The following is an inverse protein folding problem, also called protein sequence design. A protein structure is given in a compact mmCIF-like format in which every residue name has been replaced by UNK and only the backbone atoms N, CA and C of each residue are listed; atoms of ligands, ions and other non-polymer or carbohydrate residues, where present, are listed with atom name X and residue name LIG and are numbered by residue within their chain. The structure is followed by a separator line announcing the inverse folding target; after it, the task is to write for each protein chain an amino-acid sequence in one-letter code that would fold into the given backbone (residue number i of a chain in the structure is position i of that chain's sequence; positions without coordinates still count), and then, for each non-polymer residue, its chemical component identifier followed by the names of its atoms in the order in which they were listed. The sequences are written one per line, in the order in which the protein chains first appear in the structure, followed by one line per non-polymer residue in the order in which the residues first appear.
data_IF_821240361306
#
_entry.id   IF_821240361306
#
_cell.length_a   1.000
_cell.length_b   1.000
_cell.length_c   1.000
_cell.angle_alpha   90.00
_cell.angle_beta   90.00
_cell.angle_gamma   90.00
#
_symmetry.space_group_name_H-M   'P 1'
#
loop_
_entity.id
_entity.type
_entity.pdbx_description
1 polymer ?
#
# COMPACT_ATOMS: atom_id res chain seq x y z
N UNK A 1 -52.61 22.08 39.97
CA UNK A 1 -52.89 21.56 38.90
C UNK A 1 -53.10 20.19 39.07
N UNK A 2 -53.83 19.14 39.84
CA UNK A 2 -55.42 18.75 39.58
C UNK A 2 -54.54 17.87 38.90
N UNK A 3 -55.20 16.49 38.52
CA UNK A 3 -55.74 15.36 39.34
C UNK A 3 -54.67 13.94 39.32
N UNK A 4 -54.78 13.45 40.52
CA UNK A 4 -55.72 12.01 41.55
C UNK A 4 -56.23 11.20 40.60
N UNK A 5 -56.01 9.74 40.99
CA UNK A 5 -56.17 8.81 41.24
C UNK A 5 -57.05 8.03 40.19
N UNK A 6 -56.46 6.46 40.50
CA UNK A 6 -57.46 5.04 40.83
C UNK A 6 -56.78 3.91 40.22
N UNK A 7 -55.84 3.23 40.95
CA UNK A 7 -56.77 1.95 41.60
C UNK A 7 -57.35 1.28 40.96
N UNK A 8 -56.69 -0.32 41.01
CA UNK A 8 -57.41 -1.69 41.18
C UNK A 8 -58.42 -1.91 40.28
N UNK A 9 -58.15 -3.39 39.67
CA UNK A 9 -59.00 -4.57 40.03
C UNK A 9 -58.39 -5.93 39.28
N UNK A 10 -58.31 -7.04 40.13
CA UNK A 10 -58.12 -8.16 40.08
C UNK A 10 -59.48 -9.05 38.90
N UNK A 11 -58.56 -9.59 38.77
CA UNK A 11 -59.26 -11.36 38.38
C UNK A 11 -60.32 -11.58 37.02
N UNK A 12 -59.73 -13.01 36.52
CA UNK A 12 -60.80 -14.02 36.60
C UNK A 12 -60.19 -15.63 35.41
N UNK A 13 -60.45 -16.37 36.23
CA UNK A 13 -59.91 -17.63 35.60
C UNK A 13 -61.23 -17.43 34.24
N UNK A 14 -60.61 -18.48 33.53
CA UNK A 14 -61.69 -19.40 32.78
C UNK A 14 -61.01 -21.02 32.14
N UNK A 15 -61.56 -21.92 32.97
CA UNK A 15 -61.19 -23.12 32.56
C UNK A 15 -62.09 -23.65 31.20
N UNK A 16 -61.38 -24.64 30.85
CA UNK A 16 -62.01 -26.35 30.35
C UNK A 16 -62.92 -25.97 28.82
N UNK A 17 -62.06 -27.22 28.25
CA UNK A 17 -62.91 -28.23 27.93
C UNK A 17 -63.84 -28.18 26.26
N UNK A 18 -63.21 -28.88 25.28
CA UNK A 18 -63.48 -30.31 24.47
C UNK A 18 -62.85 -30.23 23.22
N UNK A 19 -61.78 -31.67 23.48
CA UNK A 19 -62.33 -32.74 23.18
C UNK A 19 -62.95 -33.15 21.48
N UNK A 20 -62.20 -33.41 20.54
CA UNK A 20 -62.68 -34.57 19.63
C UNK A 20 -61.40 -35.45 18.98
N UNK A 21 -61.41 -36.68 19.17
CA UNK A 21 -61.09 -37.68 19.16
C UNK A 21 -61.36 -37.63 17.42
N UNK A 22 -60.62 -38.63 16.01
CA UNK A 22 -59.28 -39.43 16.52
C UNK A 22 -59.70 -39.25 14.51
N UNK A 23 -58.56 -39.95 14.00
CA UNK A 23 -58.19 -41.02 12.49
C UNK A 23 -56.58 -41.13 12.95
N UNK A 24 -56.33 -42.09 12.50
CA UNK A 24 -55.15 -43.34 12.53
C UNK A 24 -55.07 -42.83 10.90
N UNK A 25 -53.61 -42.75 10.60
CA UNK A 25 -53.30 -42.56 9.10
C UNK A 25 -51.21 -43.00 9.05
N UNK A 26 -51.12 -44.64 8.87
CA UNK A 26 -49.81 -44.72 8.84
C UNK A 26 -49.01 -44.42 7.98
N UNK A 27 -48.20 -43.89 7.98
CA UNK A 27 -47.01 -43.33 7.17
C UNK A 27 -45.88 -43.81 7.69
N UNK A 28 -44.98 -44.76 8.39
CA UNK A 28 -43.34 -44.67 8.97
C UNK A 28 -42.91 -44.20 7.91
N UNK A 29 -42.45 -42.91 8.33
CA UNK A 29 -41.27 -42.12 7.79
C UNK A 29 -40.17 -42.02 8.22
N UNK A 30 -39.13 -43.09 7.95
CA UNK A 30 -38.04 -43.27 8.78
C UNK A 30 -37.82 -41.61 8.65
N UNK A 31 -37.71 -40.98 10.09
CA UNK A 31 -37.44 -40.21 10.54
C UNK A 31 -35.46 -40.24 10.65
N UNK A 32 -35.13 -40.25 9.95
CA UNK A 32 -33.41 -40.30 9.66
C UNK A 32 -33.47 -39.15 10.69
N UNK A 33 -33.06 -39.52 11.80
CA UNK A 33 -32.60 -38.70 13.18
C UNK A 33 -31.10 -37.71 12.67
N UNK A 34 -30.95 -36.67 12.94
CA UNK A 34 -29.88 -35.85 12.25
C UNK A 34 -29.22 -36.32 13.15
N UNK A 35 -27.81 -36.88 12.19
CA UNK A 35 -26.64 -37.88 12.78
C UNK A 35 -25.96 -36.64 13.24
N UNK A 36 -25.64 -36.31 14.76
CA UNK A 36 -24.91 -35.43 15.09
C UNK A 36 -23.67 -34.95 14.14
N UNK A 37 -23.45 -33.82 13.49
CA UNK A 37 -22.87 -33.62 12.36
C UNK A 37 -21.31 -33.58 13.37
N UNK A 38 -20.10 -34.18 13.66
CA UNK A 38 -19.15 -34.56 14.26
C UNK A 38 -18.84 -33.14 14.06
N UNK A 39 -18.35 -32.05 15.07
CA UNK A 39 -17.81 -30.78 14.66
C UNK A 39 -16.82 -31.22 13.37
N UNK A 40 -16.64 -30.69 12.79
CA UNK A 40 -15.33 -30.47 11.69
C UNK A 40 -14.25 -30.98 12.69
N UNK A 41 -12.99 -32.15 12.38
CA UNK A 41 -11.76 -31.91 13.20
C UNK A 41 -11.14 -30.32 13.17
N UNK A 42 -11.06 -29.72 14.43
CA UNK A 42 -10.18 -28.36 13.95
C UNK A 42 -9.06 -28.29 12.75
N UNK A 43 -9.78 -27.83 12.00
CA UNK A 43 -9.13 -28.12 10.79
C UNK A 43 -8.29 -26.75 10.53
N UNK A 44 -6.60 -26.53 11.15
CA UNK A 44 -5.75 -25.70 10.89
C UNK A 44 -5.47 -25.29 9.55
N UNK A 45 -7.04 -25.40 8.33
CA UNK A 45 -6.59 -25.03 7.09
C UNK A 45 -7.31 -23.66 6.57
N UNK A 46 -6.24 -23.39 5.60
CA UNK A 46 -7.02 -22.07 4.79
C UNK A 46 -8.00 -22.76 4.24
N UNK A 47 -8.95 -21.86 4.37
CA UNK A 47 -10.20 -21.84 3.90
C UNK A 47 -10.73 -20.80 2.98
N UNK A 48 -10.60 -21.35 1.37
CA UNK A 48 -10.96 -20.36 0.63
C UNK A 48 -12.62 -20.83 -0.31
N UNK A 49 -13.21 -19.65 -0.40
CA UNK A 49 -14.56 -20.68 -0.64
C UNK A 49 -14.44 -20.20 -2.05
N UNK A 50 -15.34 -18.88 -2.56
CA UNK A 50 -15.58 -18.74 -4.09
C UNK A 50 -14.79 -17.25 -3.90
N UNK A 51 -14.21 -17.58 -5.57
CA UNK A 51 -13.15 -16.73 -5.82
C UNK A 51 -13.42 -16.03 -7.22
N UNK A 52 -14.11 -14.75 -7.05
CA UNK A 52 -14.63 -14.18 -8.35
C UNK A 52 -13.52 -13.72 -9.07
N UNK A 53 -14.30 -13.51 -10.23
CA UNK A 53 -13.42 -13.07 -11.50
C UNK A 53 -12.42 -11.36 -11.66
N UNK A 54 -12.93 -10.87 -10.62
CA UNK A 54 -12.30 -9.64 -10.00
C UNK A 54 -10.75 -9.68 -9.65
N UNK A 55 -10.81 -11.34 -8.76
CA UNK A 55 -9.00 -11.57 -7.89
C UNK A 55 -8.41 -11.75 -9.36
N UNK A 56 -9.10 -12.35 -10.81
CA UNK A 56 -7.89 -12.78 -11.56
C UNK A 56 -7.60 -11.14 -12.68
N UNK A 57 -8.52 -10.38 -12.59
CA UNK A 57 -8.40 -9.63 -13.29
C UNK A 57 -7.42 -8.13 -12.65
N UNK A 58 -7.67 -8.37 -11.01
CA UNK A 58 -6.55 -7.81 -10.40
C UNK A 58 -5.19 -8.03 -10.55
N UNK A 59 -4.92 -9.47 -10.64
CA UNK A 59 -4.08 -10.10 -11.11
C UNK A 59 -3.02 -9.77 -12.27
N UNK A 60 -4.31 -9.68 -13.18
CA UNK A 60 -3.88 -9.06 -14.90
C UNK A 60 -3.29 -8.31 -14.92
N UNK A 61 -3.98 -7.06 -13.91
CA UNK A 61 -3.56 -5.29 -14.09
C UNK A 61 -2.39 -5.43 -12.96
N UNK A 62 -1.81 -6.19 -12.38
CA UNK A 62 -0.38 -6.03 -11.30
C UNK A 62 0.59 -7.02 -12.47
N UNK A 63 0.17 -7.87 -13.48
CA UNK A 63 1.37 -8.57 -14.03
C UNK A 63 1.78 -7.43 -14.99
N UNK A 64 0.84 -6.59 -16.02
CA UNK A 64 0.78 -5.53 -16.78
C UNK A 64 1.64 -4.74 -16.02
N UNK A 65 1.33 -4.06 -14.58
CA UNK A 65 1.98 -3.14 -14.13
C UNK A 65 3.44 -3.47 -13.82
N UNK A 66 3.54 -4.99 -13.35
CA UNK A 66 4.99 -5.09 -13.47
C UNK A 66 5.54 -5.40 -14.61
N UNK A 67 5.08 -5.58 -15.95
CA UNK A 67 5.91 -5.49 -16.96
C UNK A 67 6.04 -4.40 -17.85
N UNK A 68 5.51 -3.62 -17.53
CA UNK A 68 5.06 -1.71 -17.76
C UNK A 68 6.60 -1.57 -17.08
N UNK A 69 6.49 -1.87 -15.76
CA UNK A 69 7.62 -1.26 -14.86
C UNK A 69 8.62 -1.67 -14.67
N UNK A 70 9.15 -2.93 -15.07
CA UNK A 70 9.98 -3.76 -15.49
C UNK A 70 10.27 -2.95 -17.20
N UNK A 71 9.66 -2.38 -18.15
CA UNK A 71 9.81 -2.08 -19.21
C UNK A 71 10.51 -0.83 -18.80
N UNK A 72 9.90 0.31 -18.48
CA UNK A 72 10.33 1.62 -17.89
C UNK A 72 11.66 1.86 -17.45
N UNK A 73 12.26 0.67 -17.09
CA UNK A 73 13.45 0.82 -16.33
C UNK A 73 14.86 0.87 -17.59
N UNK A 74 14.36 0.69 -18.64
CA UNK A 74 15.51 0.53 -19.71
C UNK A 74 15.45 2.11 -20.79
N UNK A 75 14.18 2.31 -21.48
CA UNK A 75 14.58 3.13 -22.39
C UNK A 75 14.56 4.60 -21.53
N UNK A 76 14.90 5.50 -22.51
CA UNK A 76 15.21 7.43 -21.83
C UNK A 76 13.86 7.41 -21.32
N UNK A 77 14.00 7.95 -20.00
CA UNK A 77 12.84 8.66 -18.74
C UNK A 77 12.81 9.66 -18.96
N UNK A 78 13.11 10.94 -19.17
CA UNK A 78 13.31 12.27 -19.65
C UNK A 78 14.31 12.86 -20.15
N UNK A 79 14.03 13.57 -21.22
CA UNK A 79 15.33 14.69 -21.79
C UNK A 79 15.26 15.87 -21.13
N UNK A 80 16.15 16.55 -20.74
CA UNK A 80 16.51 17.54 -20.12
C UNK A 80 17.69 18.34 -20.89
N UNK A 81 17.12 19.35 -21.22
CA UNK A 81 18.37 20.37 -21.89
C UNK A 81 19.14 19.20 -22.65
N UNK A 82 18.68 18.54 -23.48
CA UNK A 82 18.99 17.49 -24.28
C UNK A 82 20.29 16.28 -24.03
N UNK A 83 20.00 16.74 -22.71
CA UNK A 83 20.98 15.33 -21.50
C UNK A 83 19.89 14.13 -21.75
N UNK A 84 20.25 13.08 -22.12
CA UNK A 84 19.03 12.09 -21.37
C UNK A 84 19.11 11.47 -19.96
N UNK A 85 18.20 11.02 -19.37
CA UNK A 85 18.26 10.66 -18.23
C UNK A 85 17.34 9.33 -18.41
N UNK A 86 18.47 8.69 -17.76
CA UNK A 86 17.75 7.09 -17.05
C UNK A 86 17.41 6.91 -16.36
N UNK A 87 16.16 6.11 -16.01
CA UNK A 87 15.92 5.61 -14.59
C UNK A 87 16.81 4.26 -13.58
N UNK A 88 17.86 3.55 -14.90
CA UNK A 88 18.64 3.07 -14.05
C UNK A 88 20.21 3.16 -14.59
N UNK A 89 21.37 4.09 -14.01
CA UNK A 89 21.90 3.63 -14.09
C UNK A 89 22.88 3.01 -13.91
N UNK A 90 23.20 1.60 -14.41
CA UNK A 90 24.35 0.70 -14.19
C UNK A 90 23.26 -0.01 -13.40
N UNK A 91 23.99 -1.50 -12.65
CA UNK A 91 23.47 -2.77 -12.07
C UNK A 91 22.72 -2.81 -10.97
N UNK A 92 23.33 -2.11 -10.07
CA UNK A 92 22.59 -1.30 -9.10
C UNK A 92 21.18 -0.83 -8.89
N UNK A 93 21.25 0.42 -9.92
CA UNK A 93 20.15 1.08 -10.14
C UNK A 93 19.08 -0.05 -10.28
N UNK A 94 19.64 -0.40 -11.51
CA UNK A 94 18.37 -2.14 -12.13
C UNK A 94 17.48 -2.67 -10.95
N UNK A 95 18.85 -3.45 -10.23
CA UNK A 95 18.23 -3.82 -9.00
C UNK A 95 17.71 -3.15 -8.12
N UNK A 96 17.31 -1.63 -7.73
CA UNK A 96 16.47 -1.45 -6.95
C UNK A 96 15.31 -1.10 -7.60
N UNK A 97 15.23 -0.91 -9.61
CA UNK A 97 14.01 -0.14 -10.04
C UNK A 97 12.91 -1.53 -10.25
N UNK A 98 14.21 -2.65 -10.03
CA UNK A 98 12.91 -3.66 -10.27
C UNK A 98 12.05 -4.26 -8.97
N UNK A 99 12.85 -3.92 -8.05
CA UNK A 99 12.12 -4.61 -6.84
C UNK A 99 10.69 -4.37 -6.93
N UNK A 100 10.14 -3.66 -7.07
CA UNK A 100 8.82 -3.31 -7.27
C UNK A 100 7.42 -3.65 -8.55
N UNK A 101 8.24 -4.02 -9.82
CA UNK A 101 7.77 -4.94 -10.55
C UNK A 101 8.05 -6.28 -9.97
N UNK A 102 8.71 -6.81 -9.68
CA UNK A 102 9.32 -8.20 -9.20
C UNK A 102 8.25 -8.31 -7.98
N UNK A 103 8.16 -7.96 -7.20
CA UNK A 103 6.81 -7.94 -5.72
C UNK A 103 5.42 -8.05 -6.88
N UNK A 104 4.84 -7.15 -7.70
CA UNK A 104 3.80 -6.89 -8.75
C UNK A 104 4.02 -8.40 -9.29
N UNK A 105 5.17 -9.07 -10.19
CA UNK A 105 4.98 -9.56 -10.46
C UNK A 105 4.51 -11.30 -9.92
N UNK A 106 5.24 -11.07 -8.81
CA UNK A 106 5.52 -12.67 -8.11
C UNK A 106 3.98 -12.42 -7.16
N UNK A 107 2.97 -11.28 -6.62
CA UNK A 107 1.44 -11.29 -6.40
C UNK A 107 0.64 -11.24 -7.29
N UNK A 108 1.03 -10.87 -8.02
CA UNK A 108 0.05 -11.10 -9.65
C UNK A 108 -0.28 -12.51 -9.95
N UNK A 109 1.12 -13.45 -10.21
CA UNK A 109 0.93 -14.46 -10.66
C UNK A 109 -0.21 -15.50 -8.84
N UNK A 110 0.27 -15.36 -8.13
CA UNK A 110 -0.35 -16.04 -6.79
C UNK A 110 -2.05 -15.37 -7.22
N UNK A 111 -2.16 -13.91 -7.62
CA UNK A 111 -4.00 -13.85 -7.91
C UNK A 111 -4.37 -14.78 -8.76
N UNK A 112 -3.60 -14.30 -9.88
CA UNK A 112 -3.84 -15.76 -11.13
C UNK A 112 -4.59 -16.83 -10.48
N UNK A 113 -3.28 -17.35 -10.09
CA UNK A 113 -3.63 -19.11 -9.50
C UNK A 113 -4.99 -18.80 -8.73
N UNK A 114 -5.44 -17.85 -7.97
CA UNK A 114 -5.98 -17.87 -7.59
C UNK A 114 -5.80 -18.18 -5.71
N UNK A 115 -4.59 -18.55 -5.51
CA UNK A 115 -4.03 -19.12 -4.44
C UNK A 115 -4.20 -17.48 -3.49
N UNK A 116 -4.64 -17.62 -2.58
CA UNK A 116 -4.24 -16.85 -1.25
C UNK A 116 -4.84 -15.46 -1.34
N UNK A 117 -6.43 -15.21 -2.26
CA UNK A 117 -6.60 -14.34 -2.58
C UNK A 117 -6.89 -12.90 -2.15
N UNK A 118 -7.11 -12.80 -0.63
CA UNK A 118 -7.48 -11.80 0.30
C UNK A 118 -6.10 -11.19 0.40
N UNK A 119 -4.45 -12.05 0.49
CA UNK A 119 -3.36 -11.50 0.29
C UNK A 119 -2.92 -10.89 -0.70
N UNK A 120 -3.19 -11.78 -1.91
CA UNK A 120 -3.19 -10.45 -2.77
C UNK A 120 -4.07 -9.31 -3.41
N UNK A 121 -5.20 -9.31 -2.69
CA UNK A 121 -6.36 -8.31 -3.02
C UNK A 121 -5.67 -7.14 -1.69
N UNK A 122 -5.21 -7.61 -1.14
CA UNK A 122 -4.79 -6.57 0.08
C UNK A 122 -3.76 -5.55 -0.19
N UNK A 123 -2.34 -6.44 -1.15
CA UNK A 123 -1.53 -6.34 -1.12
C UNK A 123 -1.95 -4.78 -2.77
N UNK A 124 -2.81 -5.62 -3.70
CA UNK A 124 -3.30 -4.75 -4.45
C UNK A 124 -4.34 -3.35 -4.13
N UNK A 125 -4.81 -3.68 -3.22
CA UNK A 125 -5.71 -2.16 -2.64
C UNK A 125 -4.84 -1.16 -1.86
N UNK A 126 -3.54 -1.86 -1.20
CA UNK A 126 -2.60 -0.83 -0.52
C UNK A 126 -1.81 -0.23 -1.73
N UNK A 127 -1.36 -0.86 -2.75
CA UNK A 127 0.07 -0.72 -3.59
C UNK A 127 -1.07 0.52 -4.36
N UNK A 128 -2.32 0.43 -4.79
CA UNK A 128 -2.89 0.87 -5.50
C UNK A 128 -3.08 2.36 -5.17
N UNK A 129 -3.98 2.19 -3.78
CA UNK A 129 -3.66 3.71 -2.88
C UNK A 129 -2.41 4.47 -2.70
N UNK A 130 -1.23 4.34 -2.27
CA UNK A 130 -0.02 4.17 -2.71
C UNK A 130 0.13 5.19 -4.01
N UNK A 131 0.04 4.47 -4.98
CA UNK A 131 0.62 4.33 -6.38
C UNK A 131 -0.54 5.61 -6.78
N UNK A 132 -1.67 6.05 -6.41
CA UNK A 132 -2.18 6.78 -6.51
C UNK A 132 -1.53 8.66 -6.32
N UNK A 133 -1.24 8.54 -5.49
CA UNK A 133 -0.29 9.38 -5.00
C UNK A 133 0.99 9.60 -6.04
N UNK A 134 2.08 8.03 -6.51
CA UNK A 134 3.08 8.65 -7.06
C UNK A 134 2.56 8.68 -8.77
N UNK A 135 1.15 8.69 -8.91
CA UNK A 135 1.12 8.74 -10.74
C UNK A 135 1.04 10.24 -10.54
N UNK A 136 0.42 11.18 -9.93
CA UNK A 136 0.06 12.50 -9.95
C UNK A 136 1.01 13.20 -10.02
N UNK A 137 2.24 12.52 -9.05
CA UNK A 137 3.87 13.01 -9.33
C UNK A 137 4.40 13.10 -10.02
N UNK A 138 4.18 11.72 -10.61
CA UNK A 138 4.73 11.55 -12.26
C UNK A 138 4.47 12.09 -13.61
N UNK A 139 2.99 12.71 -13.23
CA UNK A 139 2.36 13.27 -14.20
C UNK A 139 3.03 14.83 -13.77
N UNK A 140 2.83 14.86 -13.00
CA UNK A 140 3.48 16.31 -13.35
C UNK A 140 5.08 16.40 -13.66
N UNK A 141 5.59 15.37 -12.86
CA UNK A 141 7.14 15.76 -13.67
C UNK A 141 7.25 15.48 -15.25
N UNK A 142 6.35 14.89 -16.11
CA UNK A 142 6.41 15.13 -17.32
C UNK A 142 5.55 15.81 -18.12
N UNK A 143 4.50 16.53 -17.10
CA UNK A 143 3.66 17.62 -18.05
C UNK A 143 4.15 19.27 -17.48
N UNK A 144 5.14 19.38 -16.17
CA UNK A 144 4.82 20.79 -15.92
C UNK A 144 6.41 21.02 -15.46
N UNK A 145 7.31 20.77 -15.33
CA UNK A 145 8.90 21.19 -15.70
C UNK A 145 9.25 22.03 -16.67
N UNK A 146 8.09 22.35 -17.66
CA UNK A 146 9.03 23.37 -18.73
C UNK A 146 8.66 24.53 -18.76
N UNK A 147 7.88 25.34 -17.82
CA UNK A 147 7.37 26.36 -17.42
C UNK A 147 8.33 27.25 -16.53
N UNK A 148 9.37 27.13 -15.84
CA UNK A 148 10.12 27.34 -14.94
C UNK A 148 11.40 27.19 -14.59
N UNK A 149 12.33 27.96 -15.65
CA UNK A 149 13.75 26.94 -15.36
C UNK A 149 14.37 27.43 -14.33
N UNK A 150 14.13 25.88 -13.40
CA UNK A 150 15.19 26.13 -12.17
C UNK A 150 16.14 24.77 -12.26
N UNK A 151 17.03 24.63 -10.56
CA UNK A 151 17.54 23.27 -10.81
C UNK A 151 17.21 22.46 -10.07
N UNK A 152 16.47 21.70 -10.90
CA UNK A 152 16.10 20.26 -9.85
C UNK A 152 16.91 18.95 -10.68
N UNK A 153 16.44 17.72 -9.38
CA UNK A 153 17.12 16.87 -9.40
C UNK A 153 16.31 15.45 -9.90
N UNK A 154 16.67 15.05 -10.39
CA UNK A 154 16.12 14.12 -11.55
C UNK A 154 16.52 12.93 -12.09
N UNK A 155 15.79 12.39 -11.46
CA UNK A 155 16.14 10.75 -11.38
C UNK A 155 18.20 10.40 -11.17
N UNK A 156 18.33 11.16 -9.81
CA UNK A 156 19.60 11.24 -8.88
C UNK A 156 20.79 12.62 -9.76
N UNK A 157 19.65 13.00 -10.86
CA UNK A 157 21.05 13.93 -11.69
C UNK A 157 20.54 15.90 -11.05
N UNK A 158 21.78 16.35 -10.71
CA UNK A 158 21.38 17.93 -11.07
C UNK A 158 21.15 18.76 -12.53
N UNK A 159 19.86 18.61 -12.65
CA UNK A 159 19.97 19.79 -13.84
C UNK A 159 19.27 20.56 -14.28
N UNK A 160 19.77 21.89 -15.11
CA UNK A 160 18.84 23.05 -15.13
C UNK A 160 17.71 22.29 -16.54
N UNK A 161 16.52 23.06 -15.66
CA UNK A 161 15.20 22.67 -16.84
C UNK A 161 14.61 23.49 -17.54
N UNK A 162 15.84 23.49 -18.57
CA UNK A 162 15.11 24.81 -19.44
C UNK A 162 14.04 24.49 -20.60
N UNK A 163 14.03 22.96 -20.42
CA UNK A 163 12.84 21.86 -21.36
C UNK A 163 13.05 20.62 -21.00
N UNK A 164 11.73 19.86 -20.58
CA UNK A 164 11.85 18.42 -20.39
C UNK A 164 11.25 17.77 -21.76
N UNK A 165 11.45 16.93 -22.07
CA UNK A 165 10.64 15.80 -23.13
C UNK A 165 10.73 14.76 -22.73
N UNK A 166 9.18 14.14 -22.63
CA UNK A 166 8.84 12.87 -21.97
C UNK A 166 9.68 11.88 -22.84
N UNK A 167 9.69 10.55 -22.10
CA UNK A 167 10.64 9.83 -22.82
C UNK A 167 9.82 8.38 -22.18
N UNK A 168 10.01 7.20 -23.39
CA UNK A 168 9.69 6.47 -23.88
C UNK A 168 9.11 5.46 -21.76
N UNK A 169 10.62 5.26 -21.62
CA UNK A 169 10.14 4.93 -20.03
C UNK A 169 9.99 5.79 -18.94
N UNK A 170 9.27 7.14 -19.13
CA UNK A 170 8.55 8.05 -18.39
C UNK A 170 7.07 7.01 -18.88
N UNK A 171 6.98 7.32 -20.40
CA UNK A 171 5.47 6.74 -20.69
C UNK A 171 5.28 5.45 -19.89
N UNK A 172 5.64 4.00 -20.06
CA UNK A 172 5.75 3.39 -19.41
C UNK A 172 5.89 3.35 -17.89
N UNK A 173 6.10 4.06 -17.03
CA UNK A 173 6.34 4.64 -15.70
C UNK A 173 4.87 4.58 -15.26
N UNK A 174 4.15 5.72 -16.22
CA UNK A 174 3.46 6.34 -15.63
C UNK A 174 1.90 5.25 -16.25
N UNK A 175 1.71 4.24 -17.21
CA UNK A 175 1.26 3.13 -17.47
C UNK A 175 0.75 2.07 -16.32
N UNK A 176 2.20 1.74 -15.53
CA UNK A 176 2.70 1.09 -14.18
C UNK A 176 2.17 1.39 -13.24
N UNK A 177 2.13 2.91 -13.04
CA UNK A 177 1.47 3.25 -12.27
C UNK A 177 -0.06 3.16 -12.41
N UNK A 178 -0.44 3.54 -12.99
CA UNK A 178 -2.09 3.66 -13.84
C UNK A 178 -2.38 2.35 -13.37
N UNK A 179 -1.65 1.30 -14.23
CA UNK A 179 -2.20 -0.14 -13.90
C UNK A 179 -2.54 -0.83 -12.50
N UNK A 180 -1.43 -0.31 -11.79
CA UNK A 180 -1.66 -0.51 -10.29
C UNK A 180 -2.28 -0.10 -9.39
N UNK A 181 -3.05 1.09 -9.87
CA UNK A 181 -4.11 2.35 -9.49
C UNK A 181 -5.72 1.34 -9.98
N UNK A 182 -5.96 0.88 -11.29
CA UNK A 182 -6.94 0.14 -11.42
C UNK A 182 -6.86 -1.24 -10.79
N UNK A 183 -5.58 -1.60 -10.49
CA UNK A 183 -5.72 -3.00 -9.78
C UNK A 183 -6.22 -2.93 -8.72
N UNK A 184 -5.80 -1.84 -7.64
CA UNK A 184 -6.05 -1.59 -6.52
C UNK A 184 -8.24 -1.46 -6.23
N UNK A 185 -8.30 -0.46 -7.44
CA UNK A 185 -9.60 -0.41 -7.37
C UNK A 185 -10.23 -1.82 -7.51
N UNK A 186 -10.23 -2.76 -8.61
CA UNK A 186 -10.98 -3.81 -8.60
C UNK A 186 -10.46 -4.91 -7.76
N UNK A 187 -9.39 -4.49 -6.56
CA UNK A 187 -9.15 -5.31 -5.39
C UNK A 187 -10.07 -5.28 -4.13
N UNK A 188 -10.68 -3.82 -4.22
CA UNK A 188 -11.33 -3.10 -3.20
C UNK A 188 -12.52 -3.69 -3.71
N UNK A 189 -13.36 -3.38 -4.92
CA UNK A 189 -14.57 -3.61 -5.78
C UNK A 189 -15.06 -5.35 -5.49
N UNK A 190 -13.89 -6.09 -5.55
CA UNK A 190 -14.01 -7.77 -5.13
C UNK A 190 -13.24 -8.37 -3.85
N UNK A 191 -13.33 -6.99 -2.74
CA UNK A 191 -12.80 -7.90 -1.86
C UNK A 191 -14.23 -8.58 -0.54
N UNK A 192 -15.15 -7.67 -0.91
CA UNK A 192 -16.89 -8.25 -0.28
C UNK A 192 -17.46 -9.38 -0.60
N UNK A 193 -17.19 -10.03 -2.10
CA UNK A 193 -17.31 -10.91 -2.63
C UNK A 193 -16.33 -12.29 -2.35
N UNK A 194 -14.94 -12.33 -1.91
CA UNK A 194 -13.50 -13.10 -1.79
C UNK A 194 -14.08 -13.76 -0.60
N UNK A 195 -14.03 -15.13 -0.42
CA UNK A 195 -14.24 -15.60 0.71
C UNK A 195 -13.16 -16.14 0.90
N UNK A 196 -11.90 -16.02 1.94
CA UNK A 196 -11.23 -16.55 2.50
C UNK A 196 -10.91 -16.51 3.96
N UNK A 197 -10.49 -17.53 4.59
CA UNK A 197 -10.17 -17.75 5.79
C UNK A 197 -8.67 -18.12 6.49
N UNK A 198 -8.50 -17.83 6.90
CA UNK A 198 -6.66 -18.35 7.14
C UNK A 198 -6.28 -19.16 8.61
N UNK A 199 -7.48 -19.04 9.43
CA UNK A 199 -7.50 -19.69 11.34
C UNK A 199 -6.71 -18.87 12.06
N UNK A 200 -5.58 -17.58 11.69
CA UNK A 200 -4.75 -17.37 12.02
C UNK A 200 -5.11 -16.39 13.56
N UNK A 201 -4.36 -16.89 14.56
CA UNK A 201 -4.28 -16.08 15.86
C UNK A 201 -3.82 -14.77 16.10
N UNK A 202 -4.11 -13.38 15.17
CA UNK A 202 -3.15 -12.46 14.89
C UNK A 202 -4.11 -11.45 15.62
N UNK A 203 -5.53 -12.05 15.86
CA UNK A 203 -6.59 -11.38 16.94
C UNK A 203 -5.95 -10.29 18.32
N UNK A 204 -5.50 -10.89 19.37
CA UNK A 204 -4.58 -10.34 20.29
C UNK A 204 -3.47 -9.73 20.00
N UNK A 205 -2.92 -9.41 19.15
CA UNK A 205 -2.01 -8.59 18.45
C UNK A 205 -2.48 -7.50 17.70
N UNK A 206 -3.40 -7.70 17.10
CA UNK A 206 -3.77 -6.71 15.97
C UNK A 206 -3.50 -5.42 16.35
N UNK A 207 -3.79 -4.83 17.53
CA UNK A 207 -3.96 -3.56 18.62
C UNK A 207 -2.60 -3.23 18.50
N UNK A 208 -1.21 -3.94 18.99
CA UNK A 208 -0.28 -3.81 19.24
C UNK A 208 0.60 -3.65 17.66
N UNK A 209 0.22 -4.48 16.70
CA UNK A 209 0.66 -4.26 15.37
C UNK A 209 0.22 -3.04 14.41
N UNK A 210 -1.04 -2.39 14.96
CA UNK A 210 -1.76 -1.25 14.33
C UNK A 210 -1.44 0.27 14.45
N UNK A 211 -0.47 -0.30 16.10
CA UNK A 211 0.15 0.83 16.78
C UNK A 211 1.66 1.00 16.36
N UNK A 212 2.18 -0.08 16.61
CA UNK A 212 3.50 0.26 15.84
C UNK A 212 3.76 0.45 14.38
N UNK A 213 2.34 -0.46 13.49
CA UNK A 213 3.24 0.81 11.91
C UNK A 213 1.82 1.73 11.83
N UNK A 214 1.34 2.13 12.64
CA UNK A 214 1.24 4.08 12.85
C UNK A 214 2.37 4.68 12.91
N UNK A 215 3.22 3.95 13.95
CA UNK A 215 4.21 4.87 14.56
C UNK A 215 5.16 4.96 13.59
N UNK A 216 5.47 3.71 12.61
CA UNK A 216 6.41 3.60 11.69
C UNK A 216 5.60 4.61 10.22
N UNK A 217 4.48 4.68 10.15
CA UNK A 217 4.01 5.20 9.02
C UNK A 217 4.11 6.75 9.07
N UNK A 218 3.86 7.24 10.06
CA UNK A 218 3.80 8.54 10.82
C UNK A 218 5.80 9.36 10.58
N UNK A 219 6.59 7.99 11.18
CA UNK A 219 7.90 8.43 10.89
C UNK A 219 8.37 7.97 9.69
N UNK A 220 7.79 7.61 8.30
CA UNK A 220 7.91 7.87 7.44
C UNK A 220 7.79 8.64 6.65
N UNK A 221 6.38 9.23 7.09
CA UNK A 221 5.76 10.44 6.25
C UNK A 221 6.90 11.58 6.62
N UNK A 222 7.15 11.61 8.03
CA UNK A 222 8.29 12.78 8.04
C UNK A 222 9.80 12.84 7.40
N UNK A 223 9.58 11.66 7.47
CA UNK A 223 11.27 10.93 6.34
C UNK A 223 10.97 11.41 5.15
N UNK A 224 9.78 11.49 4.49
CA UNK A 224 9.77 11.69 3.08
C UNK A 224 9.11 13.38 2.34
N UNK A 225 9.26 13.89 3.89
CA UNK A 225 8.71 14.95 3.84
C UNK A 225 9.90 16.01 3.98
N UNK A 226 11.13 15.55 3.79
CA UNK A 226 12.68 15.70 3.41
C UNK A 226 13.09 15.35 2.51
N UNK A 227 14.20 15.63 1.44
CA UNK A 227 14.52 14.58 0.60
C UNK A 227 15.73 13.96 1.26
N UNK A 228 15.76 12.65 0.72
CA UNK A 228 16.19 11.05 0.99
C UNK A 228 17.75 11.29 0.71
N UNK A 229 18.47 11.93 -0.18
CA UNK A 229 19.83 12.77 -0.87
C UNK A 229 19.72 14.34 -1.15
N UNK A 230 20.87 14.81 -0.72
CA UNK A 230 20.70 16.51 -0.92
C UNK A 230 21.55 16.92 -0.79
N UNK A 231 21.56 18.14 -1.86
CA UNK A 231 22.99 18.93 -1.91
C UNK A 231 23.45 19.40 -0.86
N UNK A 232 24.60 19.15 -0.49
CA UNK A 232 25.85 20.06 0.75
C UNK A 232 25.27 21.46 0.72
N UNK A 233 25.33 21.96 1.40
CA UNK A 233 25.31 23.81 1.87
C UNK A 233 27.10 24.52 1.33
N UNK A 234 26.99 25.10 0.69
CA UNK A 234 28.45 25.98 -0.28
C UNK A 234 28.71 26.91 0.68
N UNK A 235 30.08 26.85 1.76
CA UNK A 235 30.01 28.30 2.59
C UNK A 235 31.15 28.87 1.18
N UNK A 236 30.74 29.95 0.74
CA UNK A 236 31.30 30.82 0.35
C UNK A 236 31.99 31.94 0.75
N UNK A 237 33.24 32.25 1.04
CA UNK A 237 33.94 33.53 1.61
C UNK A 237 33.59 34.55 0.50
N UNK A 238 33.00 35.57 1.41
CA UNK A 238 33.11 37.09 0.20
C UNK A 238 34.55 37.71 0.56
N UNK A 239 34.92 37.47 -0.54
CA UNK A 239 36.28 38.05 -0.96
C UNK A 239 36.59 39.47 -0.78
N UNK A 240 35.62 40.85 -0.39
CA UNK A 240 35.41 41.90 0.22
C UNK A 240 35.23 42.08 1.43
N UNK A 241 34.66 40.99 2.37
CA UNK A 241 35.21 41.03 4.17
C UNK A 241 35.55 39.88 4.61
N UNK A 242 36.05 39.01 3.74
CA UNK A 242 36.63 37.89 4.52
C UNK A 242 35.73 37.22 5.41
N UNK A 243 34.22 37.08 5.67
CA UNK A 243 33.11 36.48 5.72
C UNK A 243 32.66 35.63 5.35
N UNK A 244 32.76 34.27 5.89
CA UNK A 244 31.98 33.04 4.99
C UNK A 244 30.31 33.40 5.21
N UNK A 245 29.54 32.88 4.08
CA UNK A 245 28.33 32.82 4.23
C UNK A 245 27.85 31.69 3.85
N UNK A 246 26.59 30.97 4.10
CA UNK A 246 26.21 29.70 3.71
C UNK A 246 25.39 30.58 2.88
N UNK A 247 25.58 29.70 1.45
CA UNK A 247 24.68 29.65 -0.08
C UNK A 247 24.32 28.53 -0.09
N UNK A 248 22.58 28.62 0.13
CA UNK A 248 21.78 27.31 0.31
C UNK A 248 21.73 26.78 -1.38
N UNK A 249 21.87 25.79 -1.94
CA UNK A 249 22.15 25.61 -3.04
C UNK A 249 20.36 24.70 -3.62
N UNK A 250 19.86 25.04 -4.38
CA UNK A 250 18.89 24.55 -4.85
C UNK A 250 18.79 23.05 -5.00
N UNK A 251 18.18 21.93 -4.34
CA UNK A 251 18.11 20.82 -4.69
C UNK A 251 17.24 19.77 -4.47
N UNK A 252 16.99 18.29 -4.54
CA UNK A 252 15.97 17.67 -4.55
C UNK A 252 14.50 18.21 -4.01
N UNK A 253 13.57 18.31 -4.59
CA UNK A 253 11.94 18.83 -4.15
C UNK A 253 11.41 17.94 -3.00
N UNK A 254 11.50 18.45 -1.80
CA UNK A 254 10.88 17.35 -0.68
C UNK A 254 9.51 17.41 -1.03
N UNK A 255 9.06 16.33 -0.37
CA UNK A 255 7.59 15.80 -0.81
C UNK A 255 6.52 17.19 -0.45
N UNK A 256 6.57 18.14 0.29
CA UNK A 256 5.65 19.75 0.42
C UNK A 256 5.94 20.54 -0.05
N UNK A 257 7.45 20.34 -0.60
CA UNK A 257 7.76 22.03 -1.35
C UNK A 257 6.97 21.92 -3.03
N UNK A 258 7.00 20.62 -3.03
CA UNK A 258 6.36 20.68 -4.98
C UNK A 258 5.01 21.59 -5.12
N UNK A 259 5.04 22.12 -6.17
CA UNK A 259 4.26 22.89 -6.61
C UNK A 259 2.96 21.91 -7.29
N UNK A 260 1.45 22.25 -7.17
CA UNK A 260 0.72 21.60 -8.29
C UNK A 260 0.25 20.55 -8.04
N UNK A 261 -0.02 19.89 -8.62
CA UNK A 261 -0.46 17.97 -8.69
C UNK A 261 0.38 17.68 -7.98
N UNK A 262 1.96 17.86 -8.10
CA UNK A 262 3.00 16.94 -6.71
C UNK A 262 2.69 17.39 -5.86
N UNK A 263 2.35 18.04 -5.12
CA UNK A 263 1.98 18.61 -3.54
C UNK A 263 0.52 17.78 -3.27
N UNK A 264 -0.53 18.05 -4.60
CA UNK A 264 -1.33 16.61 -3.86
C UNK A 264 -0.92 15.49 -3.52
N UNK A 265 -0.41 14.93 -4.99
CA UNK A 265 0.54 13.43 -5.12
C UNK A 265 1.42 13.10 -3.52
N UNK A 266 1.86 14.27 -3.14
CA UNK A 266 2.50 14.26 -2.02
C UNK A 266 1.62 13.81 -0.41
N UNK A 267 0.56 14.43 -0.58
CA UNK A 267 -0.58 15.00 0.28
C UNK A 267 -1.19 13.45 0.42
N UNK A 268 -0.98 13.06 -0.75
CA UNK A 268 -2.27 11.87 -0.88
C UNK A 268 -1.48 10.43 -0.51
N UNK A 269 0.37 10.51 -1.17
CA UNK A 269 0.63 9.35 -0.50
C UNK A 269 1.05 9.47 0.95
N UNK A 270 1.39 11.03 1.31
CA UNK A 270 1.81 10.84 3.17
C UNK A 270 0.06 10.09 3.36
N UNK A 271 -0.59 10.74 3.46
CA UNK A 271 -1.97 10.49 3.56
C UNK A 271 -2.59 8.85 3.94
N UNK A 272 -1.97 7.73 2.40
CA UNK A 272 -2.15 6.95 1.71
C UNK A 272 -1.11 6.10 2.59
N UNK A 273 0.09 6.37 3.25
CA UNK A 273 0.84 5.81 3.91
C UNK A 273 0.55 5.56 5.47
N UNK A 274 0.01 6.69 6.21
CA UNK A 274 -1.12 6.55 7.38
C UNK A 274 -1.84 5.75 7.42
N UNK A 275 -2.75 6.04 6.73
CA UNK A 275 -4.22 5.68 6.57
C UNK A 275 -4.02 3.72 6.34
N UNK A 276 -2.95 3.11 5.71
CA UNK A 276 -2.80 2.01 5.07
C UNK A 276 -2.15 1.48 6.10
N UNK A 277 -1.07 2.08 7.05
CA UNK A 277 -0.61 1.40 8.13
C UNK A 277 -1.47 1.02 8.83
N UNK A 278 -2.88 1.96 9.40
CA UNK A 278 -3.56 1.76 10.39
C UNK A 278 -4.86 0.47 9.63
N UNK A 279 -5.11 0.35 8.42
CA UNK A 279 -6.08 -0.55 7.82
C UNK A 279 -5.49 -1.80 7.32
N UNK A 280 -4.28 -2.29 6.75
CA UNK A 280 -3.34 -3.56 6.79
C UNK A 280 -3.44 -4.30 7.73
N UNK A 281 -2.66 -3.84 8.88
CA UNK A 281 -2.58 -5.12 10.29
C UNK A 281 -4.20 -5.46 10.95
N UNK A 282 -4.92 -4.62 10.52
CA UNK A 282 -6.62 -4.17 10.68
C UNK A 282 -7.46 -5.39 9.88
N UNK A 283 -6.83 -5.60 8.67
CA UNK A 283 -8.09 -6.48 7.39
C UNK A 283 -7.83 -7.67 7.71
N UNK A 284 -9.00 -8.97 8.22
CA UNK A 284 -9.16 -9.77 8.41
C UNK A 284 -9.08 -10.98 6.54
N UNK A 285 -8.63 -12.24 6.34
CA UNK A 285 -7.78 -12.60 7.57
C UNK A 285 -6.62 -12.43 7.99
N UNK A 286 -5.77 -12.81 8.44
CA UNK A 286 -4.18 -13.00 8.62
C UNK A 286 -3.63 -12.41 7.54
N UNK A 287 -3.72 -13.33 6.50
CA UNK A 287 -2.81 -13.21 5.41
C UNK A 287 -2.96 -11.83 4.37
N UNK A 288 -4.37 -11.25 4.88
CA UNK A 288 -4.70 -9.98 4.35
C UNK A 288 -3.92 -8.86 5.03
N UNK A 289 -3.36 -8.97 6.43
CA UNK A 289 -2.51 -8.11 6.54
C UNK A 289 -0.98 -7.78 6.55
N UNK A 290 -0.97 -9.59 6.15
CA UNK A 290 0.46 -9.50 5.45
C UNK A 290 0.32 -9.04 4.13
N UNK A 291 -0.52 -9.33 3.16
CA UNK A 291 -0.23 -8.58 1.97
C UNK A 291 -0.21 -7.28 2.23
N UNK A 292 -1.23 -6.25 2.55
CA UNK A 292 -0.87 -5.17 3.13
C UNK A 292 0.38 -4.49 3.69
N UNK A 293 0.71 -5.09 4.45
CA UNK A 293 1.83 -4.73 4.68
C UNK A 293 3.26 -5.05 4.14
N UNK A 294 2.70 -6.22 3.36
CA UNK A 294 4.15 -6.11 2.13
C UNK A 294 4.34 -5.64 1.53
N UNK A 295 2.80 -4.74 0.98
CA UNK A 295 2.69 -3.45 0.07
C UNK A 295 3.18 -1.80 0.50
N UNK A 296 3.05 -2.34 2.01
CA UNK A 296 3.54 -0.89 2.27
C UNK A 296 5.28 -1.06 2.82
N UNK A 297 5.51 -2.09 2.85
CA UNK A 297 7.25 -2.08 3.32
C UNK A 297 7.86 -2.34 1.93
N UNK A 298 7.24 -2.49 0.75
CA UNK A 298 8.03 -2.73 -0.58
C UNK A 298 7.98 -1.33 -0.53
N UNK A 299 7.37 -0.14 -0.70
CA UNK A 299 7.04 1.19 -1.24
C UNK A 299 8.06 1.45 -0.26
N UNK A 300 7.98 1.79 0.44
CA UNK A 300 9.06 2.25 1.70
C UNK A 300 10.47 1.95 1.58
N UNK A 301 10.61 0.43 1.47
CA UNK A 301 12.30 0.18 1.27
C UNK A 301 12.55 0.76 -0.37
N UNK A 302 11.51 1.01 -1.46
CA UNK A 302 11.71 1.12 -2.52
C UNK A 302 12.09 2.53 -2.79
N UNK A 303 10.96 3.42 -1.98
CA UNK A 303 11.93 4.87 -1.59
C UNK A 303 13.16 5.42 -0.93
N UNK A 304 13.13 4.37 -0.06
CA UNK A 304 14.57 4.29 0.78
C UNK A 304 15.73 3.81 -0.11
N UNK A 305 15.74 2.85 -1.18
CA UNK A 305 16.62 2.59 -1.95
C UNK A 305 17.01 3.40 -3.11
N UNK A 306 15.78 3.61 -3.38
CA UNK A 306 16.14 4.86 -4.61
C UNK A 306 16.79 5.79 -4.54
N UNK A 307 16.79 6.82 -2.55
CA UNK A 307 17.49 7.51 -2.15
C UNK A 307 19.37 7.29 -2.20
N UNK A 308 19.35 6.30 -1.55
CA UNK A 308 20.71 5.74 -1.05
C UNK A 308 21.11 5.28 -2.49
N UNK A 309 20.58 4.83 -3.74
CA UNK A 309 20.91 4.83 -4.51
C UNK A 309 21.95 6.24 -5.47
N UNK A 310 21.50 7.18 -5.30
CA UNK A 310 21.10 8.48 -5.61
C UNK A 310 22.07 9.58 -5.02
N UNK A 311 22.74 8.93 -3.69
CA UNK A 311 23.60 9.54 -2.89
C UNK A 311 24.70 8.77 -3.39
N UNK A 312 25.01 7.73 -3.84
CA UNK A 312 25.99 6.84 -4.18
C UNK A 312 26.37 7.05 -5.35
N UNK A 313 25.43 7.31 -6.42
CA UNK A 313 25.93 7.54 -7.79
C UNK A 313 25.99 9.11 -8.12
N UNK A 314 25.88 9.92 -7.90
CA UNK A 314 26.02 10.93 -7.57
C UNK A 314 27.12 11.69 -6.71
N UNK A 315 28.77 12.22 -7.11
CA UNK A 315 28.95 12.92 -6.32
C UNK A 315 28.25 14.05 -5.34
N UNK A 316 27.29 14.67 -5.81
CA UNK A 316 26.89 16.23 -6.06
C UNK A 316 25.79 15.77 -4.90
N UNK A 317 25.33 14.57 -4.06
CA UNK A 317 24.20 14.16 -3.57
C UNK A 317 24.77 14.07 -2.28
N UNK A 318 24.76 14.49 -1.08
CA UNK A 318 24.70 13.80 0.47
C UNK A 318 23.35 12.68 1.33
N UNK A 319 23.62 11.42 1.45
CA UNK A 319 23.14 10.91 2.11
C UNK A 319 22.38 11.50 3.23
N UNK A 320 21.39 11.71 3.66
CA UNK A 320 20.33 12.73 4.69
C UNK A 320 19.96 11.68 5.62
N UNK A 321 19.90 12.39 6.70
CA UNK A 321 19.25 11.80 8.20
C UNK A 321 17.66 11.43 7.82
N UNK A 322 16.85 12.09 7.31
CA UNK A 322 15.32 11.67 6.05
C UNK A 322 15.51 9.82 5.70
N UNK A 323 16.71 10.19 4.91
CA UNK A 323 17.07 9.12 4.02
C UNK A 323 17.49 7.37 5.07
N UNK A 324 18.18 7.30 5.73
CA UNK A 324 18.30 6.83 7.01
C UNK A 324 17.10 6.75 7.77
N UNK A 325 16.26 7.60 8.29
CA UNK A 325 15.05 7.04 8.81
C UNK A 325 14.18 6.10 8.23
N UNK A 326 14.40 6.67 6.21
CA UNK A 326 13.34 5.68 5.49
C UNK A 326 13.95 3.70 5.85
N UNK A 327 15.24 3.87 5.54
CA UNK A 327 15.59 2.63 5.47
C UNK A 327 15.35 2.03 7.26
N UNK A 328 15.15 2.54 8.10
CA UNK A 328 14.76 2.60 9.27
C UNK A 328 13.47 1.85 9.32
N UNK A 329 12.62 2.78 8.88
CA UNK A 329 11.09 1.81 8.55
C UNK A 329 10.73 1.42 7.71
N UNK A 330 11.11 1.17 6.94
CA UNK A 330 11.32 0.36 5.88
C UNK A 330 11.78 -1.42 6.15
N UNK A 331 12.81 -1.15 7.27
CA UNK A 331 13.15 -2.65 8.01
C UNK A 331 12.25 -2.81 9.13
N UNK A 332 11.14 -1.91 9.76
CA UNK A 332 10.60 -1.75 10.79
C UNK A 332 9.03 -3.15 9.89
N UNK A 333 8.69 -2.17 8.66
CA UNK A 333 7.67 -3.10 7.81
C UNK A 333 7.63 -4.66 7.86
N UNK A 334 8.88 -4.69 7.42
CA UNK A 334 9.61 -5.94 6.88
C UNK A 334 9.24 -6.99 7.94
N UNK A 335 9.53 -6.67 9.27
CA UNK A 335 9.77 -7.16 10.93
C UNK A 335 8.09 -7.45 11.24
N UNK A 336 7.20 -6.33 11.15
CA UNK A 336 5.87 -6.63 11.65
C UNK A 336 5.20 -7.24 10.27
N UNK A 337 5.48 -7.38 8.83
CA UNK A 337 5.09 -8.23 7.73
C UNK A 337 5.48 -9.73 8.44
N UNK A 338 7.09 -9.92 8.63
CA UNK A 338 7.07 -11.32 9.26
C UNK A 338 6.70 -11.30 10.08
N UNK A 339 6.51 -10.89 11.25
CA UNK A 339 5.39 -11.00 12.09
C UNK A 339 4.68 -11.84 12.15
N UNK A 340 3.47 -10.94 11.38
CA UNK A 340 1.98 -11.08 10.82
C UNK A 340 1.74 -12.36 10.30
N UNK A 341 3.46 -12.58 9.56
CA UNK A 341 3.13 -14.15 8.79
C UNK A 341 3.89 -15.34 9.53
N UNK A 342 4.47 -15.22 10.74
CA UNK A 342 5.01 -16.21 11.82
C UNK A 342 3.84 -16.55 12.41
N UNK A 343 3.21 -15.48 12.81
CA UNK A 343 1.71 -15.93 14.32
C UNK A 343 0.95 -17.08 13.81
N UNK A 344 1.21 -18.03 12.93
CA UNK A 344 0.65 -19.12 12.80
C UNK A 344 0.09 -20.07 14.40
N UNK A 345 1.13 -20.21 15.36
CA UNK A 345 0.99 -21.10 16.13
C UNK A 345 1.09 -20.46 17.52
N UNK A 346 -0.78 -20.23 17.98
CA UNK A 346 -0.59 -20.95 19.50
C UNK A 346 -1.62 -22.35 19.33
N UNK A 347 -0.69 -23.03 20.35
CA UNK A 347 -1.07 -24.37 20.18
C UNK A 347 -1.96 -24.13 21.12
#
# INVERSE_FOLDING_TARGET
MSRETRTGATGRRATSAARRSAAAGTSASSRRRPQPVAPPPAGDGLVVGTVPAGVRVAGILLLLAALAGAAAVFPTYLVVGGRELSSAQGPGGALVALLVPAVHLAVGVVLLRKAVPKFGLAYAGVAGALGLGQLLIEIYRGSSSTNRPGVEVLAGERVLTSGVEAGPGWVLGVLALGLTVLAGVVAIASWGRTVMDDGGALDPLRSGLAGAAVLLGVTTVLCLSLPAADVPDQLVTDPATGLETVVTQEGPQALLERPGLALMGGLLLAGAVVLCSVIAPSLRPRLAAVGGLLAVTVAVVGAALAGLRDAVSSDELDWTLPGAGLVLTGLGYAVLTALAWRLRRAR
#
